data_IF_572585221260
#
_entry.id   IF_572585221260
#
_cell.length_a   1.000
_cell.length_b   1.000
_cell.length_c   1.000
_cell.angle_alpha   90.00
_cell.angle_beta   90.00
_cell.angle_gamma   90.00
#
_symmetry.space_group_name_H-M   'P 1'
#
loop_
_entity.id
_entity.type
_entity.pdbx_description
1 polymer ?
#
# COMPACT_ATOMS: atom_id res chain seq x y z
N UNK A 1 44.84 -16.46 0.52
CA UNK A 1 43.29 -17.22 0.15
C UNK A 1 43.29 -18.07 1.21
N UNK A 2 42.39 -17.51 2.11
CA UNK A 2 42.41 -17.89 3.57
C UNK A 2 40.96 -17.61 4.14
N UNK A 3 40.24 -19.09 3.88
CA UNK A 3 39.20 -19.60 3.92
C UNK A 3 38.66 -18.75 5.75
N UNK A 4 38.04 -17.69 5.32
CA UNK A 4 36.84 -17.35 6.72
C UNK A 4 36.18 -19.01 6.44
N UNK A 5 36.17 -19.58 7.97
CA UNK A 5 35.10 -20.72 8.04
C UNK A 5 34.01 -19.95 8.33
N UNK A 6 32.87 -20.54 7.66
CA UNK A 6 31.80 -20.38 7.95
C UNK A 6 31.92 -20.85 9.39
N UNK A 7 31.22 -20.49 10.43
CA UNK A 7 31.31 -20.64 11.41
C UNK A 7 29.40 -20.95 11.70
N UNK A 8 29.58 -22.32 11.97
CA UNK A 8 27.67 -22.90 12.24
C UNK A 8 26.57 -22.05 12.75
N UNK A 9 25.95 -21.03 11.59
CA UNK A 9 24.92 -20.52 12.38
C UNK A 9 24.14 -21.49 13.02
N UNK A 10 23.66 -22.53 13.61
CA UNK A 10 23.13 -23.50 13.87
C UNK A 10 22.88 -23.39 16.00
N UNK A 11 24.19 -22.80 16.45
CA UNK A 11 24.22 -22.99 17.51
C UNK A 11 24.25 -22.08 18.55
N UNK A 12 22.92 -21.29 18.22
CA UNK A 12 22.45 -19.76 18.57
C UNK A 12 22.14 -20.86 20.47
N UNK A 13 22.52 -20.78 21.58
CA UNK A 13 22.40 -21.29 22.80
C UNK A 13 20.97 -20.50 23.31
N UNK A 14 20.01 -21.51 23.89
CA UNK A 14 18.57 -20.90 23.95
C UNK A 14 18.63 -19.93 24.61
N UNK A 15 19.80 -19.45 25.44
CA UNK A 15 19.53 -17.69 25.96
C UNK A 15 20.25 -16.85 25.17
N UNK A 16 20.98 -17.33 23.68
CA UNK A 16 21.19 -16.33 22.92
C UNK A 16 19.54 -15.97 21.98
N UNK A 17 19.37 -16.71 21.55
CA UNK A 17 18.27 -16.73 21.07
C UNK A 17 16.46 -16.33 21.98
N UNK A 18 16.60 -16.43 23.06
CA UNK A 18 15.90 -15.73 24.45
C UNK A 18 16.28 -14.39 24.34
N UNK A 19 17.62 -14.02 24.16
CA UNK A 19 17.86 -12.57 24.00
C UNK A 19 17.47 -11.62 22.68
N UNK A 20 17.73 -12.13 21.71
CA UNK A 20 17.10 -11.84 20.75
C UNK A 20 15.78 -11.75 20.40
N UNK A 21 15.02 -12.24 21.00
CA UNK A 21 13.53 -12.20 21.11
C UNK A 21 12.77 -11.08 21.98
N UNK A 22 13.44 -11.24 23.31
CA UNK A 22 13.14 -9.65 24.27
C UNK A 22 13.30 -8.51 23.94
N UNK A 23 14.72 -8.12 23.35
CA UNK A 23 15.47 -7.48 22.30
C UNK A 23 14.54 -6.88 21.18
N UNK A 24 14.13 -7.70 20.48
CA UNK A 24 12.81 -7.16 19.40
C UNK A 24 11.65 -7.32 19.62
N UNK A 25 11.74 -7.58 20.70
CA UNK A 25 10.02 -7.28 21.33
C UNK A 25 9.52 -6.08 21.90
N UNK A 26 11.38 -5.71 22.71
CA UNK A 26 11.12 -4.05 23.42
C UNK A 26 11.71 -3.23 22.16
N UNK A 27 11.98 -3.48 21.03
CA UNK A 27 12.27 -2.56 20.14
C UNK A 27 10.82 -2.27 19.94
N UNK A 28 9.86 -3.21 19.38
CA UNK A 28 8.46 -3.52 18.89
C UNK A 28 7.80 -2.40 19.67
N UNK A 29 7.53 -2.60 21.14
CA UNK A 29 7.24 -2.07 22.19
C UNK A 29 7.52 -0.15 22.15
N UNK A 30 8.86 0.28 22.35
CA UNK A 30 9.29 1.44 22.10
C UNK A 30 9.10 2.29 21.06
N UNK A 31 8.66 1.75 19.90
CA UNK A 31 8.01 1.86 18.85
C UNK A 31 6.29 2.47 18.68
N UNK A 32 5.38 1.64 19.56
CA UNK A 32 4.23 1.45 19.99
C UNK A 32 4.01 2.27 20.73
N UNK A 33 4.98 2.29 21.87
CA UNK A 33 4.44 3.74 22.86
C UNK A 33 5.06 4.82 22.76
N UNK A 34 6.12 5.24 21.76
CA UNK A 34 6.22 6.61 21.10
C UNK A 34 7.42 7.35 21.90
N UNK A 35 7.85 5.97 22.76
CA UNK A 35 9.09 5.99 23.72
C UNK A 35 10.60 6.85 23.04
N UNK A 36 11.16 7.88 23.29
CA UNK A 36 12.66 8.21 22.71
C UNK A 36 13.19 7.23 22.02
N UNK A 37 13.65 7.07 20.56
CA UNK A 37 14.03 6.23 19.99
C UNK A 37 15.79 7.09 19.90
N UNK A 38 16.93 6.95 19.36
CA UNK A 38 18.21 6.79 18.97
C UNK A 38 18.07 7.78 17.68
N UNK A 39 18.00 9.01 18.20
CA UNK A 39 18.50 10.26 17.26
C UNK A 39 19.06 9.88 15.74
N UNK A 40 20.31 9.38 15.76
CA UNK A 40 20.89 9.05 14.39
C UNK A 40 20.68 7.84 13.71
N UNK A 41 19.75 6.99 14.09
CA UNK A 41 19.04 5.35 13.63
C UNK A 41 17.76 6.22 12.82
N UNK A 42 16.94 6.79 13.90
CA UNK A 42 15.37 7.64 13.48
C UNK A 42 15.94 8.77 12.31
N UNK A 43 17.07 9.46 12.03
CA UNK A 43 17.68 9.99 10.85
C UNK A 43 17.95 9.14 9.63
N UNK A 44 19.23 8.15 9.82
CA UNK A 44 18.84 6.89 9.21
C UNK A 44 17.94 6.28 7.92
N UNK A 45 16.96 6.47 8.55
CA UNK A 45 15.50 5.42 8.39
C UNK A 45 14.67 6.36 7.90
N UNK A 46 15.06 7.90 7.53
CA UNK A 46 13.55 8.88 7.22
C UNK A 46 13.84 8.69 5.97
N UNK A 47 14.63 8.73 5.02
CA UNK A 47 14.45 8.21 3.70
C UNK A 47 13.70 7.18 2.85
N UNK A 48 13.93 6.18 3.87
CA UNK A 48 13.64 5.19 3.35
C UNK A 48 11.85 5.09 3.80
N UNK A 49 11.29 5.53 5.45
CA UNK A 49 10.42 5.88 5.84
C UNK A 49 9.38 6.93 4.61
N UNK A 50 10.03 7.94 3.99
CA UNK A 50 9.62 8.56 3.13
C UNK A 50 8.95 7.41 1.48
N UNK A 51 9.94 6.58 1.13
CA UNK A 51 9.57 5.77 0.49
C UNK A 51 8.83 4.51 0.77
N UNK A 52 8.30 4.35 1.75
CA UNK A 52 7.43 3.44 2.31
C UNK A 52 5.82 4.25 2.36
N UNK A 53 5.92 5.64 2.88
CA UNK A 53 5.00 6.02 2.77
C UNK A 53 4.47 6.39 1.32
N UNK A 54 4.85 6.72 0.28
CA UNK A 54 4.52 6.69 -1.36
C UNK A 54 4.25 5.50 -1.87
N UNK A 55 4.82 3.73 -1.34
CA UNK A 55 4.30 3.06 -1.33
C UNK A 55 2.82 2.73 -1.35
N UNK A 56 2.61 2.99 0.33
CA UNK A 56 1.72 2.80 0.66
C UNK A 56 0.16 3.95 0.01
N UNK A 57 0.66 5.19 -0.38
CA UNK A 57 0.03 6.02 -1.22
C UNK A 57 -0.33 5.18 -2.62
N UNK A 58 0.41 4.18 -3.18
CA UNK A 58 0.33 4.10 -4.27
C UNK A 58 -0.58 3.36 -4.12
N UNK A 59 -0.55 2.14 -2.89
CA UNK A 59 -1.49 1.12 -2.50
C UNK A 59 -2.90 1.28 -2.89
N UNK A 60 -3.25 2.40 -1.35
CA UNK A 60 -4.59 3.08 -1.50
C UNK A 60 -5.14 3.53 -2.88
N UNK A 61 -4.42 4.11 -4.00
CA UNK A 61 -4.91 4.98 -4.65
C UNK A 61 -5.03 4.13 -5.91
N UNK A 62 -4.35 2.84 -6.24
CA UNK A 62 -4.69 1.62 -6.94
C UNK A 62 -5.90 0.82 -6.29
N UNK A 63 -6.37 0.97 -5.01
CA UNK A 63 -7.99 0.31 -4.47
C UNK A 63 -9.12 1.20 -5.02
N UNK A 64 -8.72 2.65 -4.41
CA UNK A 64 -10.07 4.01 -4.87
C UNK A 64 -10.03 3.81 -6.41
N UNK A 65 -9.38 3.78 -7.32
CA UNK A 65 -9.51 3.60 -9.09
C UNK A 65 -9.60 2.68 -8.98
N UNK A 66 -9.72 1.39 -9.00
CA UNK A 66 -10.26 0.02 -9.02
C UNK A 66 -11.96 0.48 -8.78
N UNK A 67 -12.26 0.75 -7.54
CA UNK A 67 -13.42 1.10 -7.21
C UNK A 67 -14.25 2.17 -8.07
N UNK A 68 -13.22 3.04 -8.42
CA UNK A 68 -13.84 4.66 -9.26
C UNK A 68 -14.04 3.93 -10.74
N UNK A 69 -13.48 3.17 -11.56
CA UNK A 69 -13.40 1.92 -12.72
C UNK A 69 -14.59 1.38 -12.55
N UNK A 70 -15.13 0.66 -11.37
CA UNK A 70 -16.59 -0.27 -11.25
C UNK A 70 -17.32 1.04 -11.23
N UNK A 71 -17.85 2.03 -10.69
CA UNK A 71 -18.64 2.35 -10.33
C UNK A 71 -19.31 3.44 -11.62
N UNK A 72 -18.07 4.09 -12.06
CA UNK A 72 -18.15 4.84 -13.42
C UNK A 72 -18.43 4.12 -14.78
N UNK A 73 -18.24 2.90 -14.58
CA UNK A 73 -18.79 1.86 -15.71
C UNK A 73 -20.64 1.33 -15.35
N UNK A 74 -20.42 0.98 -14.03
CA UNK A 74 -22.21 0.80 -13.38
C UNK A 74 -22.73 2.34 -13.77
N UNK A 75 -22.59 3.84 -13.66
CA UNK A 75 -22.81 4.90 -13.73
C UNK A 75 -23.22 4.88 -15.50
N UNK A 76 -22.32 5.17 -16.21
CA UNK A 76 -22.24 4.81 -18.00
C UNK A 76 -23.35 3.65 -18.63
N UNK A 77 -23.05 2.70 -17.56
CA UNK A 77 -24.82 1.61 -18.49
C UNK A 77 -25.75 1.95 -18.29
N UNK A 78 -25.74 2.54 -17.11
CA UNK A 78 -27.61 3.03 -16.36
C UNK A 78 -27.68 4.11 -17.28
N UNK A 79 -26.57 5.51 -17.63
CA UNK A 79 -27.55 6.63 -18.24
C UNK A 79 -27.32 5.73 -19.92
N UNK A 80 -26.88 5.03 -20.41
CA UNK A 80 -26.56 4.69 -21.88
C UNK A 80 -27.98 3.70 -22.23
N UNK A 81 -28.92 2.86 -21.00
CA UNK A 81 -29.69 2.27 -20.84
C UNK A 81 -30.78 3.71 -21.21
N UNK A 82 -30.95 4.58 -19.92
CA UNK A 82 -31.65 5.55 -20.12
C UNK A 82 -31.68 6.20 -21.53
N UNK A 83 -30.98 6.83 -22.26
CA UNK A 83 -30.74 7.52 -23.26
C UNK A 83 -31.25 6.61 -24.33
N UNK A 84 -30.83 5.45 -24.61
CA UNK A 84 -31.60 4.76 -25.03
C UNK A 84 -32.90 4.48 -25.31
N UNK A 85 -33.76 4.20 -23.75
CA UNK A 85 -34.78 4.10 -23.93
C UNK A 85 -35.55 5.49 -24.47
N UNK A 86 -35.06 6.31 -24.14
CA UNK A 86 -35.36 8.04 -24.38
C UNK A 86 -35.62 8.32 -25.62
N UNK A 87 -34.19 7.68 -26.36
CA UNK A 87 -34.66 7.67 -28.02
C UNK A 87 -35.69 6.53 -28.68
N UNK A 88 -35.39 5.83 -28.00
CA UNK A 88 -36.43 4.76 -28.55
C UNK A 88 -38.41 5.42 -28.66
N UNK A 89 -38.14 6.05 -27.51
CA UNK A 89 -39.62 6.43 -27.31
C UNK A 89 -39.83 7.87 -28.42
N UNK A 90 -39.11 8.11 -28.37
CA UNK A 90 -39.26 9.54 -29.46
C UNK A 90 -39.13 9.11 -30.77
N UNK A 91 -38.57 8.29 -31.29
CA UNK A 91 -38.93 7.14 -32.63
C UNK A 91 -40.48 7.21 -33.00
N UNK A 92 -40.84 6.44 -31.66
CA UNK A 92 -41.80 5.74 -31.60
C UNK A 92 -43.02 7.01 -31.68
N UNK A 93 -43.15 7.74 -31.24
CA UNK A 93 -43.67 9.65 -30.79
C UNK A 93 -43.45 9.81 -32.73
N UNK A 94 -42.74 9.96 -32.89
CA UNK A 94 -42.39 10.34 -34.47
C UNK A 94 -43.31 9.46 -35.56
N UNK A 95 -43.87 8.19 -35.38
CA UNK A 95 -44.48 8.01 -36.45
C UNK A 95 -45.78 8.02 -36.05
N UNK A 96 -46.28 8.91 -35.28
CA UNK A 96 -47.86 9.22 -34.53
C UNK A 96 -48.07 10.66 -35.20
N UNK A 97 -46.89 11.40 -35.48
CA UNK A 97 -47.09 12.99 -35.20
C UNK A 97 -47.57 13.57 -36.69
N UNK A 98 -47.18 15.11 -36.77
CA UNK A 98 -47.29 16.23 -37.82
C UNK A 98 -45.99 15.92 -38.73
N UNK A 99 -46.00 15.72 -40.32
CA UNK A 99 -44.52 15.70 -40.84
C UNK A 99 -43.52 16.17 -40.46
N UNK A 100 -43.36 18.00 -40.26
CA UNK A 100 -41.81 18.16 -39.72
C UNK A 100 -41.90 18.04 -38.21
N UNK A 101 -42.39 17.46 -37.52
CA UNK A 101 -42.50 17.60 -35.99
C UNK A 101 -41.94 16.23 -35.98
N UNK A 102 -42.67 15.12 -36.85
CA UNK A 102 -41.89 13.42 -36.88
C UNK A 102 -40.38 13.78 -37.28
N UNK A 103 -40.08 14.42 -38.26
CA UNK A 103 -38.71 14.04 -38.67
C UNK A 103 -37.38 14.86 -37.62
N UNK A 104 -38.16 16.18 -37.19
CA UNK A 104 -37.13 16.16 -35.74
C UNK A 104 -37.21 15.14 -34.59
N UNK A 105 -38.17 14.78 -34.15
CA UNK A 105 -38.14 13.92 -32.93
C UNK A 105 -37.25 12.53 -33.70
N UNK A 106 -37.29 12.26 -34.84
CA UNK A 106 -37.53 10.84 -35.34
C UNK A 106 -35.55 10.89 -35.20
N UNK A 107 -35.19 11.97 -35.69
CA UNK A 107 -33.49 12.23 -35.61
C UNK A 107 -33.08 12.71 -34.57
N UNK A 108 -34.01 13.20 -33.59
CA UNK A 108 -33.13 13.77 -32.16
C UNK A 108 -33.29 11.78 -31.40
N UNK A 109 -34.44 11.17 -31.89
CA UNK A 109 -34.21 9.68 -31.00
C UNK A 109 -33.18 8.90 -31.54
N UNK A 110 -33.03 8.96 -32.86
CA UNK A 110 -32.08 8.35 -33.74
C UNK A 110 -30.67 9.04 -32.73
N UNK A 111 -30.31 10.06 -32.98
CA UNK A 111 -29.01 10.64 -32.12
C UNK A 111 -28.39 10.55 -30.77
N UNK A 112 -29.32 10.17 -30.04
CA UNK A 112 -29.96 9.49 -28.52
C UNK A 112 -29.58 8.03 -28.32
N UNK A 113 -29.91 7.48 -29.86
CA UNK A 113 -29.86 5.68 -29.91
C UNK A 113 -28.24 5.44 -30.10
N UNK A 114 -27.72 6.79 -30.81
CA UNK A 114 -26.38 7.03 -31.38
C UNK A 114 -25.72 7.30 -30.56
N UNK A 115 -25.88 7.93 -29.74
CA UNK A 115 -25.07 8.56 -28.74
C UNK A 115 -24.78 7.66 -27.22
N UNK A 116 -25.71 6.72 -26.78
CA UNK A 116 -26.29 5.54 -26.55
C UNK A 116 -25.01 4.59 -26.37
N UNK A 117 -24.81 4.34 -27.87
CA UNK A 117 -24.19 3.31 -28.73
C UNK A 117 -22.58 3.43 -28.52
N UNK A 118 -22.11 4.67 -28.27
CA UNK A 118 -21.19 5.41 -28.24
C UNK A 118 -20.66 5.24 -27.35
N UNK A 119 -21.34 5.56 -26.06
CA UNK A 119 -21.16 5.37 -24.62
C UNK A 119 -21.00 4.43 -24.48
N UNK A 120 -21.60 3.28 -24.38
CA UNK A 120 -21.70 1.91 -24.55
C UNK A 120 -20.25 0.95 -24.61
N UNK A 121 -19.51 1.95 -26.42
CA UNK A 121 -18.20 1.11 -26.69
C UNK A 121 -17.18 1.99 -25.68
N UNK A 122 -17.51 2.42 -24.86
CA UNK A 122 -16.08 2.85 -23.74
C UNK A 122 -16.24 2.06 -22.91
N UNK A 123 -17.20 0.92 -22.51
CA UNK A 123 -16.96 -0.06 -21.63
C UNK A 123 -16.20 -0.93 -21.55
N UNK A 124 -16.06 -1.19 -22.78
CA UNK A 124 -14.54 -2.22 -23.10
C UNK A 124 -13.36 -1.61 -22.39
N UNK A 125 -13.05 -0.27 -23.07
CA UNK A 125 -11.79 0.62 -22.66
C UNK A 125 -11.80 0.16 -21.22
N UNK A 126 -12.55 0.59 -20.83
CA UNK A 126 -12.87 0.83 -18.80
C UNK A 126 -12.47 -0.47 -18.40
N UNK A 127 -13.15 -1.80 -18.82
CA UNK A 127 -12.82 -2.84 -18.26
C UNK A 127 -11.37 -3.40 -18.71
N UNK A 128 -10.92 -2.99 -19.81
CA UNK A 128 -9.48 -3.31 -19.71
C UNK A 128 -8.87 -2.58 -18.62
N UNK A 129 -9.21 -1.32 -18.39
CA UNK A 129 -8.36 -0.83 -17.59
C UNK A 129 -8.33 -1.12 -16.05
N UNK A 130 -9.63 -1.81 -15.86
CA UNK A 130 -9.99 -2.26 -14.57
C UNK A 130 -9.24 -3.35 -14.66
N UNK A 131 -9.15 -4.67 -15.54
CA UNK A 131 -8.50 -5.34 -15.59
C UNK A 131 -6.51 -5.25 -15.30
N UNK A 132 -6.14 -4.45 -16.25
CA UNK A 132 -4.88 -4.12 -15.93
C UNK A 132 -4.45 -3.38 -14.90
N UNK A 133 -5.34 -2.66 -14.47
CA UNK A 133 -4.87 -2.19 -12.35
C UNK A 133 -5.14 -3.17 -11.66
N UNK A 134 -6.04 -4.19 -11.74
CA UNK A 134 -6.27 -4.97 -10.72
C UNK A 134 -4.96 -6.22 -10.91
N UNK A 135 -4.60 -6.70 -12.15
CA UNK A 135 -3.58 -6.80 -12.35
C UNK A 135 -2.02 -6.70 -11.50
N UNK A 136 -1.49 -5.11 -12.14
CA UNK A 136 -0.63 -4.60 -11.63
C UNK A 136 -0.63 -4.39 -9.80
N UNK A 137 -2.24 -4.51 -9.30
CA UNK A 137 -2.06 -4.40 -7.92
C UNK A 137 -1.75 -5.61 -7.26
N UNK A 138 -2.13 -6.70 -7.72
CA UNK A 138 -2.35 -7.98 -7.05
C UNK A 138 -0.95 -8.32 -6.96
N UNK A 139 -0.27 -7.97 -8.43
CA UNK A 139 1.13 -8.50 -8.46
C UNK A 139 2.01 -7.87 -7.89
N UNK A 140 2.11 -6.65 -8.52
CA UNK A 140 3.59 -6.07 -8.33
C UNK A 140 3.31 -5.10 -7.02
N UNK A 141 2.20 -4.50 -6.65
CA UNK A 141 2.40 -3.82 -5.29
C UNK A 141 2.08 -4.92 -4.24
N UNK A 142 1.35 -6.11 -4.44
CA UNK A 142 1.37 -7.09 -3.96
C UNK A 142 2.69 -7.79 -3.31
N UNK A 143 3.69 -8.08 -4.15
CA UNK A 143 4.99 -8.79 -4.08
C UNK A 143 6.18 -7.39 -3.51
N UNK A 144 5.85 -6.16 -3.92
CA UNK A 144 6.51 -5.30 -2.89
C UNK A 144 6.03 -5.23 -1.27
N UNK A 145 4.95 -5.66 -1.09
CA UNK A 145 4.70 -5.13 -0.18
C UNK A 145 5.20 -6.22 0.80
N UNK A 146 5.16 -7.49 0.25
CA UNK A 146 5.95 -8.70 0.84
C UNK A 146 7.50 -8.09 1.26
N UNK A 147 7.79 -7.79 0.38
CA UNK A 147 9.67 -7.60 0.23
C UNK A 147 9.94 -6.34 1.60
N UNK A 148 8.52 -5.56 1.20
CA UNK A 148 8.65 -4.12 2.72
C UNK A 148 8.51 -4.89 3.85
N UNK A 149 7.72 -5.71 3.91
CA UNK A 149 7.17 -6.71 5.21
C UNK A 149 8.63 -7.35 5.63
N UNK A 150 9.34 -7.93 5.11
CA UNK A 150 10.57 -8.72 5.45
C UNK A 150 11.75 -7.65 5.71
N UNK A 151 11.92 -6.74 5.34
CA UNK A 151 12.57 -5.71 5.59
C UNK A 151 12.61 -4.70 6.37
N UNK A 152 11.09 -4.34 6.96
CA UNK A 152 10.63 -3.97 8.20
C UNK A 152 11.27 -5.09 9.06
N UNK A 153 10.35 -6.03 9.32
CA UNK A 153 11.30 -7.29 10.53
C UNK A 153 12.45 -7.01 10.35
N UNK A 154 13.36 -6.95 9.31
CA UNK A 154 14.34 -7.09 9.70
C UNK A 154 15.82 -5.82 10.23
N UNK A 155 14.66 -4.30 9.80
CA UNK A 155 15.20 -3.77 10.62
C UNK A 155 14.76 -3.52 12.05
N UNK A 156 13.28 -3.87 12.32
CA UNK A 156 13.00 -4.05 13.86
C UNK A 156 14.14 -4.83 14.68
N UNK A 157 14.72 -6.42 13.81
CA UNK A 157 15.76 -7.21 14.40
C UNK A 157 17.16 -6.31 14.40
N UNK A 158 17.34 -5.33 13.58
CA UNK A 158 18.43 -4.96 13.93
C UNK A 158 18.70 -3.44 14.69
N UNK A 159 17.68 -2.91 14.92
CA UNK A 159 17.16 -2.30 15.90
C UNK A 159 17.23 -2.39 17.16
N UNK A 160 16.27 -3.80 17.57
CA UNK A 160 16.85 -4.71 19.01
C UNK A 160 18.17 -5.08 19.23
N UNK A 161 18.90 -5.20 18.39
CA UNK A 161 20.42 -5.61 18.59
C UNK A 161 21.19 -4.20 18.91
N UNK A 162 20.83 -3.31 18.35
CA UNK A 162 21.54 -2.15 18.49
C UNK A 162 21.29 -1.71 20.06
N UNK A 163 19.99 -1.44 20.36
CA UNK A 163 19.38 -1.55 21.64
C UNK A 163 20.52 -2.52 22.71
N UNK A 164 20.27 -3.48 22.00
CA UNK A 164 21.17 -4.81 23.49
C UNK A 164 22.41 -4.41 23.40
N UNK A 165 23.16 -3.78 22.45
CA UNK A 165 24.90 -3.52 22.31
C UNK A 165 25.14 -2.51 23.03
N UNK A 166 24.65 -1.62 22.99
CA UNK A 166 23.92 -0.11 23.91
C UNK A 166 23.85 -0.36 25.01
N UNK A 167 23.02 -1.24 25.65
CA UNK A 167 22.83 -1.49 27.36
C UNK A 167 23.90 -2.72 27.60
N UNK A 168 24.66 -3.54 26.69
CA UNK A 168 25.71 -4.57 27.73
C UNK A 168 27.11 -3.88 27.22
N UNK A 169 27.34 -2.60 26.57
CA UNK A 169 28.11 -1.52 26.20
C UNK A 169 28.50 -0.60 27.86
N UNK A 170 27.09 -0.52 28.39
CA UNK A 170 27.32 0.17 29.65
C UNK A 170 27.58 -0.73 30.68
N UNK A 171 27.85 -1.54 30.63
CA UNK A 171 28.14 -2.94 31.46
C UNK A 171 28.96 -2.74 31.26
N UNK A 172 29.52 -2.85 30.76
CA UNK A 172 31.22 -3.45 30.37
C UNK A 172 32.27 -1.99 30.59
N UNK A 173 31.77 -0.69 30.83
CA UNK A 173 32.26 0.56 30.92
C UNK A 173 33.18 0.55 32.51
N UNK A 174 34.20 0.67 32.56
CA UNK A 174 35.28 0.58 33.07
C UNK A 174 34.97 2.08 34.25
N UNK A 175 34.25 3.01 34.15
CA UNK A 175 33.99 3.82 34.68
C UNK A 175 32.41 3.72 35.90
N UNK A 176 31.80 2.52 35.38
CA UNK A 176 30.62 1.96 36.35
C UNK A 176 31.01 1.26 37.29
N UNK A 177 32.36 0.72 37.55
CA UNK A 177 32.72 -0.19 38.24
C UNK A 177 33.97 0.81 39.37
N UNK A 178 34.54 1.82 38.91
CA UNK A 178 34.46 3.57 39.54
C UNK A 178 33.47 3.87 40.27
N UNK A 179 32.02 4.13 39.86
CA UNK A 179 30.89 4.84 40.41
C UNK A 179 30.58 3.49 41.69
N UNK A 180 30.93 2.34 41.64
CA UNK A 180 30.90 1.32 42.53
C UNK A 180 31.79 1.45 43.80
N UNK A 181 33.36 2.17 43.58
CA UNK A 181 34.59 2.12 44.63
C UNK A 181 34.13 3.57 45.26
N UNK A 182 33.16 4.13 44.64
CA UNK A 182 32.54 5.32 45.66
C UNK A 182 31.63 5.41 46.40
N UNK A 183 31.00 4.21 46.66
CA UNK A 183 30.11 3.67 47.68
C UNK A 183 31.25 2.57 48.43
N UNK A 184 31.88 2.02 48.72
CA UNK A 184 33.04 1.60 49.41
C UNK A 184 33.90 2.24 49.89
N UNK A 185 33.79 3.45 50.09
CA UNK A 185 34.83 4.28 50.74
C UNK A 185 33.66 5.37 51.62
N UNK A 186 32.82 4.31 52.45
CA UNK A 186 31.71 5.20 53.21
C UNK A 186 32.20 4.27 54.34
#
# INVERSE_FOLDING_TARGET
MDTFKQGNLEDQSVVSRMQKKYWKTKQVLIKVTGKKEDEHVVASDAELDAKIEVFQSIQVTCTDLLKTIEKYQQRLNDLSEQENELGLFLKLQADQGEAQIDKMTDATGQALCSSSQQRLALGTALSRLGQELATFSRRAVSDTLLTINRMEQARTEYRGALLWMKDASQELDPDTCKQMETFRKV
#
